data_IF_114435703117
#
_entry.id   IF_114435703117
#
_cell.length_a   1.000
_cell.length_b   1.000
_cell.length_c   1.000
_cell.angle_alpha   90.00
_cell.angle_beta   90.00
_cell.angle_gamma   90.00
#
_symmetry.space_group_name_H-M   'P 1'
#
loop_
_entity.id
_entity.type
_entity.pdbx_description
1 polymer ?
#
# COMPACT_ATOMS: atom_id res chain seq x y z
N UNK A 1 8.20 -27.76 -14.49
CA UNK A 1 9.10 -28.52 -14.06
C UNK A 1 10.57 -27.27 -13.65
N UNK A 2 10.73 -27.19 -12.49
CA UNK A 2 12.39 -26.32 -12.23
C UNK A 2 13.19 -27.21 -12.32
N UNK A 3 14.47 -26.71 -13.08
CA UNK A 3 16.02 -27.35 -12.48
C UNK A 3 16.82 -26.66 -11.87
N UNK A 4 17.15 -27.05 -10.45
CA UNK A 4 18.01 -26.05 -9.82
C UNK A 4 19.56 -27.36 -9.92
N UNK A 5 20.50 -26.56 -9.32
CA UNK A 5 21.65 -27.82 -9.37
C UNK A 5 21.64 -28.82 -8.27
N UNK A 6 20.70 -28.82 -7.32
CA UNK A 6 20.97 -29.61 -6.66
C UNK A 6 20.00 -30.36 -6.39
N UNK A 7 18.52 -30.03 -6.93
CA UNK A 7 17.29 -30.45 -6.83
C UNK A 7 15.93 -30.22 -8.03
N UNK A 8 15.23 -30.58 -8.49
CA UNK A 8 14.05 -30.99 -9.06
C UNK A 8 13.02 -30.53 -8.72
N UNK A 9 12.68 -29.59 -9.19
CA UNK A 9 10.69 -29.23 -8.26
C UNK A 9 9.91 -29.44 -9.77
N UNK A 10 9.09 -30.47 -9.58
CA UNK A 10 7.87 -30.85 -10.23
C UNK A 10 6.40 -29.87 -9.91
N UNK A 11 6.11 -28.68 -10.40
CA UNK A 11 4.79 -27.55 -10.13
C UNK A 11 3.80 -28.07 -10.97
N UNK A 12 2.72 -28.77 -10.41
CA UNK A 12 1.60 -29.19 -11.01
C UNK A 12 0.18 -28.33 -10.99
N UNK A 13 0.69 -27.36 -9.97
CA UNK A 13 -0.37 -26.41 -10.07
C UNK A 13 0.44 -24.82 -9.59
N UNK A 14 -0.14 -23.80 -10.37
CA UNK A 14 0.13 -22.26 -10.53
C UNK A 14 -1.28 -21.37 -9.94
N UNK A 15 -1.09 -20.91 -8.99
CA UNK A 15 -1.91 -20.09 -8.98
C UNK A 15 -1.67 -18.61 -8.79
N UNK A 16 -2.25 -17.34 -9.36
CA UNK A 16 -1.62 -16.35 -9.12
C UNK A 16 -1.87 -15.35 -8.17
N UNK A 17 -0.36 -15.01 -7.50
CA UNK A 17 -0.71 -13.95 -6.73
C UNK A 17 -1.49 -12.68 -6.82
N UNK A 18 -1.76 -12.20 -6.03
CA UNK A 18 -2.20 -10.59 -6.25
C UNK A 18 -1.20 -9.66 -7.00
N UNK A 19 -0.06 -9.92 -7.03
CA UNK A 19 1.10 -9.08 -7.38
C UNK A 19 1.54 -7.56 -6.81
N UNK A 20 1.88 -6.73 -7.11
CA UNK A 20 2.51 -5.63 -6.34
C UNK A 20 3.54 -5.71 -5.47
N UNK A 21 4.39 -4.91 -4.92
CA UNK A 21 5.57 -5.00 -3.59
C UNK A 21 5.35 -5.74 -2.35
N UNK A 22 6.34 -5.61 -1.82
CA UNK A 22 6.19 -6.09 -0.22
C UNK A 22 5.76 -5.03 0.23
N UNK A 23 5.02 -4.88 1.17
CA UNK A 23 4.66 -3.63 2.27
C UNK A 23 5.42 -3.17 2.62
N UNK A 24 6.40 -2.07 2.71
CA UNK A 24 7.01 -1.31 3.55
C UNK A 24 8.25 -0.97 2.67
N UNK A 25 8.72 -1.70 1.73
CA UNK A 25 9.68 -1.66 0.74
C UNK A 25 9.81 -0.20 0.29
N UNK A 26 8.68 0.49 -0.49
CA UNK A 26 8.46 1.77 -0.84
C UNK A 26 8.69 2.91 0.17
N UNK A 27 9.04 2.51 1.95
CA UNK A 27 8.29 3.89 3.16
C UNK A 27 7.19 3.70 3.41
N UNK A 28 6.62 4.62 4.49
CA UNK A 28 5.60 4.73 5.00
C UNK A 28 4.43 5.59 4.07
N UNK A 29 3.42 5.64 4.24
CA UNK A 29 1.73 6.64 3.59
C UNK A 29 1.16 6.57 5.25
N UNK A 30 1.11 7.79 5.54
CA UNK A 30 0.23 8.19 6.46
C UNK A 30 -1.74 8.11 5.71
N UNK A 31 -2.42 7.53 6.50
CA UNK A 31 -4.19 7.10 6.08
C UNK A 31 -4.46 8.02 7.20
N UNK A 32 -5.75 8.45 6.78
CA UNK A 32 -7.43 8.38 7.95
C UNK A 32 -8.15 7.55 6.50
N UNK A 33 -8.38 7.04 7.18
CA UNK A 33 -9.90 5.60 5.96
C UNK A 33 -11.07 6.50 6.87
N UNK A 34 -12.00 6.56 6.37
CA UNK A 34 -13.48 7.27 6.50
C UNK A 34 -14.43 6.99 5.76
N UNK A 35 -14.03 6.72 4.31
CA UNK A 35 -14.81 6.59 3.20
C UNK A 35 -14.22 4.95 2.74
N UNK A 36 -15.53 4.77 1.45
CA UNK A 36 -14.45 2.95 1.21
C UNK A 36 -13.64 3.50 -0.18
N UNK A 37 -14.00 4.82 -0.82
CA UNK A 37 -13.01 5.39 -1.95
C UNK A 37 -11.31 5.22 -0.59
N UNK A 38 -11.28 6.00 0.42
CA UNK A 38 -10.15 6.15 0.98
C UNK A 38 -9.54 4.67 1.26
N UNK A 39 -10.25 3.55 1.43
CA UNK A 39 -9.92 2.52 1.69
C UNK A 39 -9.14 1.95 0.69
N UNK A 40 -10.03 1.63 -0.27
CA UNK A 40 -9.62 1.52 -2.23
C UNK A 40 -8.37 2.35 -2.61
N UNK A 41 -8.15 3.39 -2.05
CA UNK A 41 -6.66 4.45 -2.53
C UNK A 41 -5.67 3.68 -1.78
N UNK A 42 -6.07 3.58 -0.46
CA UNK A 42 -5.18 2.86 0.87
C UNK A 42 -4.64 1.50 0.56
N UNK A 43 -5.31 0.70 -0.01
CA UNK A 43 -4.76 -0.55 -1.03
C UNK A 43 -3.98 -0.44 -1.76
N UNK A 44 -4.54 0.53 -3.21
CA UNK A 44 -3.65 1.21 -4.20
C UNK A 44 -2.50 1.18 -3.84
N UNK A 45 -1.77 1.74 -3.04
CA UNK A 45 -0.98 2.35 -2.44
C UNK A 45 -0.21 1.46 -1.21
N UNK A 46 -0.71 0.32 -1.04
CA UNK A 46 -0.18 -0.90 -0.21
C UNK A 46 0.22 -1.43 -1.31
N UNK A 47 -0.58 -1.95 -2.16
CA UNK A 47 0.13 -2.88 -3.61
C UNK A 47 1.19 -2.58 -4.11
N UNK A 48 1.21 -1.08 -3.91
CA UNK A 48 2.86 -0.60 -4.42
C UNK A 48 3.85 -0.46 -3.94
N UNK A 49 3.66 -1.72 -2.41
CA UNK A 49 4.47 -1.63 -1.68
C UNK A 49 5.23 -0.77 -0.46
N UNK A 50 4.08 -0.10 0.03
CA UNK A 50 4.09 1.34 0.74
C UNK A 50 3.70 0.70 1.98
N UNK A 51 4.05 1.23 3.12
CA UNK A 51 3.13 0.62 4.60
C UNK A 51 2.28 1.67 4.68
N UNK A 52 0.85 1.00 4.96
CA UNK A 52 -0.18 2.17 5.47
C UNK A 52 -0.20 2.19 7.21
N UNK A 53 0.15 3.69 7.42
CA UNK A 53 0.59 3.61 8.80
C UNK A 53 -0.92 4.89 9.11
N UNK A 54 -2.22 4.30 9.63
CA UNK A 54 -3.06 4.80 9.87
C UNK A 54 -3.28 5.96 11.51
N UNK A 55 -3.88 6.64 11.16
CA UNK A 55 -3.84 7.99 11.78
C UNK A 55 -5.56 8.64 12.04
N UNK A 56 -5.30 9.40 13.09
CA UNK A 56 -6.95 10.62 13.14
C UNK A 56 -7.99 9.59 12.64
N UNK A 57 -8.21 8.78 14.20
CA UNK A 57 -9.31 7.56 14.33
C UNK A 57 -9.89 6.74 13.17
N UNK A 58 -9.06 6.03 12.03
CA UNK A 58 -9.21 5.72 11.00
C UNK A 58 -10.25 4.36 11.26
N UNK A 59 -11.61 4.12 10.48
CA UNK A 59 -12.30 3.37 10.67
C UNK A 59 -12.05 1.63 10.98
N UNK A 60 -11.39 0.84 12.32
CA UNK A 60 -11.46 -0.33 11.84
C UNK A 60 -11.71 -1.43 11.05
N UNK A 61 -12.67 -1.00 10.77
CA UNK A 61 -13.74 -2.01 9.99
C UNK A 61 -12.87 -1.96 8.48
N UNK A 62 -12.07 -1.06 8.01
CA UNK A 62 -11.58 -1.01 6.77
C UNK A 62 -10.19 -1.38 7.32
N UNK A 63 -9.41 -1.75 8.35
CA UNK A 63 -8.05 -1.74 8.59
C UNK A 63 -8.21 -3.16 8.69
N UNK A 64 -9.04 -3.54 9.46
CA UNK A 64 -9.14 -5.39 9.10
C UNK A 64 -9.39 -5.75 8.00
N UNK A 65 -9.83 -5.31 7.42
CA UNK A 65 -9.85 -5.21 6.01
C UNK A 65 -8.10 -5.49 4.78
N UNK A 66 -7.56 -4.25 5.57
CA UNK A 66 -6.17 -4.21 4.96
C UNK A 66 -5.14 -4.92 5.56
N UNK A 67 -5.27 -5.77 7.12
CA UNK A 67 -4.43 -6.37 7.76
C UNK A 67 -4.38 -7.96 7.13
N UNK A 68 -5.34 -8.13 6.33
CA UNK A 68 -5.40 -9.35 5.34
C UNK A 68 -4.55 -9.24 4.39
N UNK A 69 -3.78 -8.41 3.86
CA UNK A 69 -2.90 -8.30 3.02
C UNK A 69 -1.61 -7.70 3.63
N UNK A 70 -1.92 -6.70 4.66
CA UNK A 70 -0.34 -6.56 5.33
C UNK A 70 -0.27 -6.54 6.89
N UNK A 71 0.28 -8.27 7.56
CA UNK A 71 -0.29 -8.49 8.93
C UNK A 71 0.77 -7.12 9.80
N UNK A 72 1.58 -6.36 9.03
CA UNK A 72 2.63 -5.51 10.13
C UNK A 72 1.87 -4.09 10.18
N UNK A 73 0.61 -4.10 9.02
CA UNK A 73 -0.25 -3.09 9.22
C UNK A 73 -0.12 -1.94 10.43
N UNK A 74 0.10 -0.36 10.29
CA UNK A 74 0.59 0.80 11.35
C UNK A 74 2.15 0.49 12.14
N UNK A 75 2.79 -0.96 11.50
CA UNK A 75 4.35 -0.18 12.21
C UNK A 75 5.09 0.27 10.94
N UNK A 76 5.63 0.96 11.28
CA UNK A 76 6.67 1.60 10.60
C UNK A 76 7.80 0.90 10.10
N UNK A 77 7.92 0.94 8.88
CA UNK A 77 9.35 0.60 7.79
C UNK A 77 10.57 0.88 8.67
N UNK A 78 11.54 0.79 8.54
CA UNK A 78 12.79 0.91 9.01
C UNK A 78 13.91 1.63 8.07
N UNK A 79 14.91 2.12 8.08
CA UNK A 79 15.88 2.19 7.14
C UNK A 79 17.27 2.23 8.54
N UNK A 80 18.45 1.73 7.05
CA UNK A 80 19.55 1.82 8.15
C UNK A 80 20.52 2.92 7.36
N UNK A 81 20.83 3.98 8.11
CA UNK A 81 21.71 5.09 7.95
C UNK A 81 22.96 4.76 7.28
N UNK A 82 23.90 5.68 7.02
CA UNK A 82 25.33 5.51 6.60
C UNK A 82 25.98 4.93 7.65
N UNK A 83 25.96 4.74 8.71
CA UNK A 83 26.26 4.41 10.17
C UNK A 83 26.03 3.19 10.74
N UNK A 84 25.25 2.57 9.86
CA UNK A 84 24.56 1.58 9.78
C UNK A 84 23.48 1.07 11.30
N UNK A 85 22.99 2.48 11.42
CA UNK A 85 21.92 2.62 12.52
C UNK A 85 20.54 2.55 11.93
N UNK A 86 19.69 1.58 13.02
CA UNK A 86 18.50 1.58 12.25
C UNK A 86 17.56 2.34 12.88
N UNK A 87 16.63 3.16 12.20
CA UNK A 87 15.73 4.39 12.53
C UNK A 87 14.45 3.92 11.43
N UNK A 88 12.89 4.31 12.10
CA UNK A 88 12.20 4.87 11.70
C UNK A 88 11.96 5.37 10.65
N UNK A 89 11.59 5.22 9.15
CA UNK A 89 11.23 5.93 8.33
C UNK A 89 10.34 7.10 8.41
N UNK A 90 10.65 8.41 8.14
CA UNK A 90 9.55 9.39 8.13
C UNK A 90 8.79 8.86 6.79
N UNK A 91 7.09 8.95 7.04
CA UNK A 91 6.19 9.34 5.77
C UNK A 91 6.57 10.01 4.97
N UNK A 92 6.13 9.48 3.79
CA UNK A 92 6.50 10.12 2.64
C UNK A 92 5.09 10.74 1.75
N UNK A 93 3.91 10.45 1.88
CA UNK A 93 2.73 10.71 1.51
C UNK A 93 1.69 10.29 2.90
N UNK A 94 0.64 10.92 2.06
CA UNK A 94 -0.81 11.20 2.69
C UNK A 94 -1.75 10.84 2.02
N UNK A 95 -2.91 9.89 2.67
CA UNK A 95 -3.89 10.32 1.75
C UNK A 95 -5.48 10.14 2.92
N UNK A 96 -6.45 10.19 1.88
CA UNK A 96 -7.53 10.71 3.22
C UNK A 96 -7.53 11.76 4.35
N UNK A 97 -6.33 12.44 4.13
CA UNK A 97 -6.37 13.83 5.41
C UNK A 97 -5.44 15.14 4.46
N UNK A 98 -5.30 16.07 5.23
CA UNK A 98 -4.66 17.16 4.57
C UNK A 98 -3.33 17.39 5.00
N UNK A 99 -2.58 17.80 4.43
CA UNK A 99 -0.92 17.43 4.82
C UNK A 99 -0.58 18.23 6.18
N UNK A 100 -1.63 19.21 6.57
CA UNK A 100 -1.52 20.13 7.67
C UNK A 100 -1.84 19.27 9.04
N UNK A 101 -2.86 18.51 8.57
CA UNK A 101 -3.56 17.31 9.83
C UNK A 101 -2.33 15.89 10.11
N UNK A 102 -1.78 15.95 9.20
CA UNK A 102 -1.04 15.09 8.94
C UNK A 102 1.02 15.11 9.74
N UNK A 103 0.92 16.22 9.95
CA UNK A 103 2.14 16.56 10.49
C UNK A 103 2.67 16.50 11.50
N UNK A 104 1.86 16.33 12.52
CA UNK A 104 2.27 15.56 14.14
C UNK A 104 2.80 14.28 14.07
N UNK A 105 2.43 13.42 12.54
CA UNK A 105 2.52 11.68 12.03
C UNK A 105 3.51 11.44 11.29
N UNK A 106 3.96 12.65 10.82
CA UNK A 106 5.36 12.42 10.03
C UNK A 106 6.78 11.75 10.68
N UNK A 107 6.53 11.56 11.98
CA UNK A 107 7.93 11.14 12.42
C UNK A 107 8.90 11.21 11.66
N UNK A 108 9.66 12.62 11.28
CA UNK A 108 10.64 13.25 11.40
C UNK A 108 11.61 13.75 12.01
N UNK A 109 12.93 12.79 11.76
CA UNK A 109 13.86 13.35 13.23
C UNK A 109 14.16 14.41 12.94
N UNK A 110 14.84 15.51 14.02
CA UNK A 110 15.74 16.63 13.61
C UNK A 110 16.63 16.26 12.38
N UNK A 111 17.75 15.22 12.96
CA UNK A 111 18.62 15.24 11.93
C UNK A 111 18.57 15.05 10.54
N UNK A 112 16.66 14.44 10.26
CA UNK A 112 16.68 14.01 8.75
C UNK A 112 16.49 14.95 7.44
N UNK A 113 17.27 14.43 6.85
CA UNK A 113 17.52 15.58 5.75
C UNK A 113 16.20 15.20 4.75
N UNK A 114 15.49 15.87 3.92
CA UNK A 114 14.64 16.23 3.32
C UNK A 114 14.54 15.97 2.51
N UNK A 115 14.53 14.53 1.65
CA UNK A 115 14.94 14.60 0.20
C UNK A 115 13.32 14.42 -0.72
N UNK A 116 12.56 14.24 0.07
CA UNK A 116 11.15 13.94 -0.73
C UNK A 116 10.56 14.77 0.50
N UNK A 117 9.13 16.07 -0.07
CA UNK A 117 8.08 16.67 0.57
C UNK A 117 7.26 15.22 0.88
N UNK A 118 6.58 15.29 2.13
CA UNK A 118 5.21 14.59 1.91
C UNK A 118 4.21 15.58 0.92
N UNK A 119 3.71 14.36 0.42
CA UNK A 119 2.87 14.52 -0.61
C UNK A 119 1.42 13.85 -0.46
N UNK A 120 0.67 14.49 -1.23
CA UNK A 120 -1.18 14.49 -1.22
C UNK A 120 -0.91 13.32 -2.41
N UNK A 121 -1.48 11.82 -1.81
CA UNK A 121 -1.92 10.78 -2.85
C UNK A 121 -3.12 10.19 -3.14
N UNK A 122 -3.49 10.86 -4.10
CA UNK A 122 -4.75 10.40 -5.32
C UNK A 122 -4.78 9.05 -6.01
N UNK A 123 -4.83 7.63 -5.68
CA UNK A 123 -4.73 6.64 -6.71
C UNK A 123 -5.89 6.27 -7.06
N UNK A 124 -7.47 7.09 -6.72
CA UNK A 124 -7.85 6.68 -7.63
C UNK A 124 -8.64 7.63 -8.93
N UNK A 125 -7.89 8.45 -8.81
CA UNK A 125 -7.62 9.80 -9.85
C UNK A 125 -7.75 8.56 -11.33
N UNK A 126 -9.06 8.73 -12.04
CA UNK A 126 -8.98 8.28 -13.39
C UNK A 126 -10.18 6.59 -13.35
N UNK A 127 -10.12 6.47 -11.95
CA UNK A 127 -10.87 5.55 -12.10
C UNK A 127 -12.16 5.74 -11.90
N UNK A 128 -13.17 4.99 -12.74
CA UNK A 128 -14.48 4.65 -12.71
C UNK A 128 -14.83 3.98 -11.62
N UNK A 129 -16.43 4.09 -11.63
CA UNK A 129 -17.16 3.49 -10.46
C UNK A 129 -17.32 2.02 -10.94
N UNK A 130 -17.37 1.41 -11.79
CA UNK A 130 -16.90 0.33 -12.44
C UNK A 130 -15.81 -0.39 -12.02
N UNK A 131 -14.58 0.12 -12.12
CA UNK A 131 -13.29 -0.16 -11.94
C UNK A 131 -12.88 -0.18 -10.10
N UNK A 132 -13.75 0.92 -9.54
CA UNK A 132 -13.90 1.03 -8.25
C UNK A 132 -14.20 -0.32 -7.68
N UNK A 133 -15.62 -0.31 -8.25
CA UNK A 133 -16.41 -1.87 -7.15
C UNK A 133 -15.66 -3.02 -7.86
N UNK A 134 -14.97 -3.38 -8.89
CA UNK A 134 -13.92 -4.59 -9.41
C UNK A 134 -13.10 -4.53 -8.45
N UNK A 135 -12.11 -3.27 -8.30
CA UNK A 135 -11.14 -3.25 -7.12
C UNK A 135 -11.35 -3.67 -5.53
N UNK A 136 -12.61 -3.23 -5.09
CA UNK A 136 -13.57 -3.66 -3.64
C UNK A 136 -13.54 -5.36 -3.75
N UNK A 137 -14.36 -5.98 -5.10
CA UNK A 137 -14.75 -7.43 -5.07
C UNK A 137 -13.37 -7.87 -4.75
N UNK A 138 -12.26 -7.45 -5.72
CA UNK A 138 -10.63 -8.29 -5.74
C UNK A 138 -10.34 -7.95 -3.94
N UNK A 139 -10.43 -6.82 -3.36
CA UNK A 139 -9.97 -6.86 -1.40
C UNK A 139 -10.58 -7.63 -1.00
N UNK A 140 -11.81 -8.07 -1.56
CA UNK A 140 -12.32 -9.00 -0.34
C UNK A 140 -12.45 -10.67 -0.92
N UNK A 141 -12.13 -10.63 -1.84
CA UNK A 141 -12.37 -12.28 -2.49
C UNK A 141 -11.40 -12.21 -3.82
N UNK A 142 -9.76 -12.06 -3.31
CA UNK A 142 -9.13 -12.30 -5.02
C UNK A 142 -8.82 -13.13 -5.85
N UNK A 143 -9.68 -13.90 -5.49
CA UNK A 143 -9.43 -15.73 -6.06
C UNK A 143 -9.94 -15.75 -6.93
N UNK A 144 -11.60 -15.14 -6.74
CA UNK A 144 -12.33 -15.24 -7.76
C UNK A 144 -13.08 -13.75 -7.95
N UNK A 145 -12.09 -13.06 -7.68
CA UNK A 145 -12.28 -11.36 -8.61
C UNK A 145 -10.76 -11.01 -8.95
N UNK A 146 -10.18 -11.73 -10.38
CA UNK A 146 -9.17 -11.17 -10.49
C UNK A 146 -9.14 -9.50 -10.60
N UNK A 147 -7.63 -9.34 -10.45
CA UNK A 147 -7.96 -7.32 -10.27
C UNK A 147 -8.20 -7.01 -11.68
N UNK A 148 -7.93 -7.19 -12.74
CA UNK A 148 -7.98 -6.85 -14.36
C UNK A 148 -8.82 -7.45 -15.02
N UNK A 149 -10.07 -7.05 -15.29
CA UNK A 149 -10.74 -7.17 -17.00
C UNK A 149 -10.23 -6.11 -17.90
N UNK A 150 -9.45 -4.61 -17.77
CA UNK A 150 -9.13 -3.98 -18.70
C UNK A 150 -7.46 -3.24 -18.41
N UNK A 151 -6.63 -4.05 -19.50
CA UNK A 151 -5.20 -3.37 -19.34
C UNK A 151 -5.03 -2.29 -20.41
N UNK A 152 -5.91 -1.78 -21.24
CA UNK A 152 -5.81 -1.12 -22.15
C UNK A 152 -6.04 0.33 -22.13
N UNK A 153 -6.95 0.30 -21.20
CA UNK A 153 -7.87 2.05 -20.79
C UNK A 153 -7.39 2.60 -19.32
N UNK A 154 -6.08 3.80 -20.16
CA UNK A 154 -5.32 4.52 -19.53
C UNK A 154 -6.15 5.25 -18.33
N UNK A 155 -7.44 5.87 -19.32
CA UNK A 155 -7.73 7.16 -18.62
C UNK A 155 -9.48 7.22 -19.34
N UNK A 156 -10.13 7.59 -18.60
CA UNK A 156 -11.10 7.78 -18.80
C UNK A 156 -11.56 8.53 -20.44
N UNK A 157 -12.46 8.37 -21.38
CA UNK A 157 -12.63 8.95 -22.71
C UNK A 157 -13.71 9.75 -22.06
#
# INVERSE_FOLDING_TARGET
MILEPNQIAHLETRTDGPGGLPAGVQGDVLAQIQSEDDFLAAFLILRRGTRIIPVLDTKEAYLNLLRRWDPYLGRRSRMRDESGTSHHRPAWGVVGMSLHEAGPFVMHREASVKTTPLCTLQPLMGWTDGEKKALHLHILDPLHHPLHTDAESWIDR
#
